data_IF_105419158269
#
_entry.id   IF_105419158269
#
_cell.length_a   1.000
_cell.length_b   1.000
_cell.length_c   1.000
_cell.angle_alpha   90.00
_cell.angle_beta   90.00
_cell.angle_gamma   90.00
#
_symmetry.space_group_name_H-M   'P 1'
#
loop_
_entity.id
_entity.type
_entity.pdbx_description
1 polymer ?
#
# COMPACT_ATOMS: atom_id res chain seq x y z
N UNK A 1 -5.21 -3.14 -11.03
CA UNK A 1 -3.60 -2.32 -10.99
C UNK A 1 -3.61 -2.37 -9.67
N UNK A 2 -2.22 -2.47 -9.22
CA UNK A 2 -1.93 -2.13 -7.96
C UNK A 2 -1.11 -0.78 -8.00
N UNK A 3 -1.86 -0.41 -6.52
CA UNK A 3 -1.33 1.27 -6.25
C UNK A 3 -0.24 1.11 -5.39
N UNK A 4 1.02 1.70 -5.82
CA UNK A 4 1.94 1.72 -4.89
C UNK A 4 1.62 2.79 -3.96
N UNK A 5 2.53 2.72 -2.79
CA UNK A 5 2.21 3.64 -2.21
C UNK A 5 2.70 4.92 -1.84
N UNK A 6 3.55 5.42 -2.96
CA UNK A 6 3.84 7.30 -3.68
C UNK A 6 2.61 7.50 -4.32
N UNK A 7 2.07 6.91 -4.97
CA UNK A 7 1.02 7.50 -5.87
C UNK A 7 -0.07 7.32 -4.97
N UNK A 8 -0.51 6.71 -3.58
CA UNK A 8 -1.17 7.02 -2.74
C UNK A 8 -1.00 8.45 -2.01
N UNK A 9 -0.23 8.35 -1.85
CA UNK A 9 0.99 9.56 -0.87
C UNK A 9 0.72 11.12 -1.96
N UNK A 10 0.32 10.71 -3.16
CA UNK A 10 0.64 12.00 -4.00
C UNK A 10 -0.76 12.40 -4.28
N UNK A 11 -1.90 11.65 -4.18
CA UNK A 11 -3.41 12.18 -4.14
C UNK A 11 -3.66 12.38 -3.01
N UNK A 12 -3.22 11.81 -1.71
CA UNK A 12 -3.38 12.67 -0.27
C UNK A 12 -3.13 13.84 -0.44
N UNK A 13 -1.62 14.63 -0.78
CA UNK A 13 -1.09 15.37 -0.61
C UNK A 13 -1.45 16.15 -1.77
N UNK A 14 -2.08 16.15 -2.67
CA UNK A 14 -3.03 17.33 -3.47
C UNK A 14 -4.50 17.45 -2.88
N UNK A 15 -5.14 16.39 -2.14
CA UNK A 15 -6.13 16.63 -1.67
C UNK A 15 -6.32 17.60 -0.38
N UNK A 16 -5.04 17.73 0.52
CA UNK A 16 -4.66 18.28 1.58
C UNK A 16 -4.32 19.61 1.05
N UNK A 17 -3.58 19.80 0.22
CA UNK A 17 -3.27 21.57 -0.21
C UNK A 17 -4.54 21.86 -1.47
N UNK A 18 -5.67 21.13 -1.37
CA UNK A 18 -7.21 21.79 -2.14
C UNK A 18 -7.12 21.30 -3.69
N UNK A 19 -6.10 20.41 -4.23
CA UNK A 19 -6.33 19.86 -5.09
C UNK A 19 -5.23 20.37 -6.15
N UNK A 20 -4.44 21.38 -5.81
CA UNK A 20 -3.31 22.08 -6.40
C UNK A 20 -1.97 22.33 -6.00
N UNK A 21 -1.40 22.00 -6.45
CA UNK A 21 0.35 22.55 -5.81
C UNK A 21 1.46 22.05 -7.18
N UNK A 22 2.48 22.72 -6.74
CA UNK A 22 3.65 22.75 -7.68
C UNK A 22 4.40 21.65 -7.90
N UNK A 23 4.93 21.76 -8.63
CA UNK A 23 5.65 20.48 -8.97
C UNK A 23 6.50 20.42 -7.98
N UNK A 24 7.57 21.56 -7.58
CA UNK A 24 8.57 21.88 -7.18
C UNK A 24 8.67 20.93 -5.53
N UNK A 25 7.18 21.50 -4.78
CA UNK A 25 7.20 21.04 -3.89
C UNK A 25 6.68 19.78 -3.47
N UNK A 26 5.69 18.93 -4.55
CA UNK A 26 5.38 17.67 -4.33
C UNK A 26 6.64 16.59 -4.73
N UNK A 27 7.32 16.99 -5.48
CA UNK A 27 8.71 16.56 -5.67
C UNK A 27 9.99 16.53 -4.24
N UNK A 28 9.42 17.44 -3.39
CA UNK A 28 10.85 17.68 -1.90
C UNK A 28 9.56 16.66 -1.09
N UNK A 29 8.51 16.70 -1.06
CA UNK A 29 7.66 15.95 0.04
C UNK A 29 7.70 14.72 -0.42
N UNK A 30 7.88 14.22 -1.49
CA UNK A 30 7.85 13.02 -1.58
C UNK A 30 8.83 12.03 -2.00
N UNK A 31 10.28 13.39 -2.13
CA UNK A 31 11.52 13.00 -2.58
C UNK A 31 11.62 11.99 -3.74
N UNK A 32 11.02 12.68 -4.71
CA UNK A 32 10.62 12.42 -6.12
C UNK A 32 11.55 13.26 -7.27
N UNK A 33 12.33 12.56 -8.35
CA UNK A 33 12.42 13.44 -9.26
C UNK A 33 11.27 14.38 -10.04
N UNK A 34 11.50 15.12 -10.81
CA UNK A 34 10.06 15.74 -11.94
C UNK A 34 10.06 14.41 -12.70
N UNK A 35 10.85 13.78 -12.98
CA UNK A 35 10.76 12.55 -13.99
C UNK A 35 9.71 11.08 -13.50
N UNK A 36 10.34 10.48 -11.81
CA UNK A 36 9.76 9.97 -11.22
C UNK A 36 7.97 10.36 -10.83
N UNK A 37 7.85 11.68 -10.68
CA UNK A 37 7.17 12.19 -10.20
C UNK A 37 5.67 12.19 -11.41
N UNK A 38 6.28 12.53 -12.85
CA UNK A 38 5.49 12.56 -13.60
C UNK A 38 5.09 11.34 -14.13
N UNK A 39 5.81 9.99 -13.69
CA UNK A 39 5.51 8.95 -14.02
C UNK A 39 4.56 7.95 -12.82
N UNK A 40 4.47 8.50 -11.68
CA UNK A 40 3.85 8.66 -10.85
C UNK A 40 2.19 8.89 -11.28
N UNK A 41 1.55 10.20 -11.86
CA UNK A 41 1.20 11.06 -11.98
C UNK A 41 0.32 10.16 -13.30
N UNK A 42 0.88 9.84 -14.23
CA UNK A 42 0.66 8.89 -15.00
C UNK A 42 0.29 7.32 -14.95
N UNK A 43 0.89 6.53 -13.62
CA UNK A 43 -0.09 5.83 -13.18
C UNK A 43 -0.78 5.73 -12.08
N UNK A 44 -1.30 6.86 -11.64
CA UNK A 44 -2.50 7.17 -11.22
C UNK A 44 -3.85 7.85 -12.08
N UNK A 45 -3.61 8.33 -13.04
CA UNK A 45 -3.96 8.66 -14.11
C UNK A 45 -4.80 7.45 -14.57
N UNK A 46 -4.37 6.07 -14.76
CA UNK A 46 -4.44 5.19 -15.04
C UNK A 46 -5.52 4.65 -14.72
N UNK A 47 -5.44 4.52 -13.44
CA UNK A 47 -5.98 4.09 -11.97
C UNK A 47 -7.46 5.28 -12.04
N UNK A 48 -7.38 6.73 -11.86
CA UNK A 48 -8.45 7.05 -12.13
C UNK A 48 -9.44 6.82 -13.46
N UNK A 49 -8.80 6.49 -14.36
CA UNK A 49 -9.49 6.68 -15.85
C UNK A 49 -10.06 5.43 -15.77
N UNK A 50 -9.60 4.46 -15.12
CA UNK A 50 -10.52 2.80 -14.96
C UNK A 50 -11.48 2.93 -14.24
N UNK A 51 -11.52 4.17 -13.18
CA UNK A 51 -12.33 3.84 -12.46
C UNK A 51 -13.58 4.79 -13.00
N UNK A 52 -13.32 5.69 -14.23
CA UNK A 52 -14.24 6.43 -14.36
C UNK A 52 -13.88 7.90 -13.85
N UNK A 53 -12.95 8.26 -13.22
CA UNK A 53 -12.88 9.27 -12.82
C UNK A 53 -11.67 10.30 -13.55
N UNK A 54 -11.78 11.65 -12.81
CA UNK A 54 -10.99 12.50 -13.25
C UNK A 54 -9.57 12.80 -13.22
N UNK A 55 -9.04 12.61 -14.17
CA UNK A 55 -7.58 12.88 -14.49
C UNK A 55 -6.80 13.94 -13.29
N UNK A 56 -5.77 13.12 -12.67
CA UNK A 56 -4.53 14.32 -12.74
C UNK A 56 -3.87 15.36 -13.60
N UNK A 57 -4.10 16.61 -14.18
CA UNK A 57 -3.80 17.30 -14.90
C UNK A 57 -2.19 18.18 -14.61
N UNK A 58 -1.15 18.08 -15.33
CA UNK A 58 -0.56 18.61 -15.11
C UNK A 58 0.01 19.75 -15.99
N UNK A 59 -0.10 21.09 -15.72
CA UNK A 59 0.09 22.15 -16.91
C UNK A 59 1.04 23.02 -15.98
N UNK A 60 2.50 23.03 -17.35
CA UNK A 60 4.09 23.85 -16.76
C UNK A 60 4.72 23.44 -15.25
N UNK A 61 4.27 24.18 -14.15
CA UNK A 61 5.07 23.48 -12.87
C UNK A 61 4.62 23.27 -11.95
N UNK A 62 2.94 22.97 -12.54
CA UNK A 62 1.83 22.69 -11.36
C UNK A 62 1.01 21.35 -11.71
N UNK A 63 0.16 20.71 -10.79
CA UNK A 63 -0.24 19.72 -10.82
C UNK A 63 -1.64 19.60 -9.89
N UNK A 64 -3.09 19.48 -10.80
CA UNK A 64 -4.17 19.49 -10.14
C UNK A 64 -5.04 18.62 -10.15
N UNK A 65 -5.66 18.25 -9.57
CA UNK A 65 -6.87 17.38 -9.42
C UNK A 65 -7.83 17.91 -8.57
N UNK A 66 -9.23 17.53 -9.52
CA UNK A 66 -10.45 18.29 -9.11
C UNK A 66 -11.16 17.54 -7.65
N UNK A 67 -11.47 18.55 -6.96
CA UNK A 67 -11.98 18.31 -5.95
C UNK A 67 -13.28 17.85 -5.78
N UNK A 68 -13.86 17.44 -6.82
CA UNK A 68 -15.34 16.94 -7.13
C UNK A 68 -15.48 16.02 -6.36
N UNK A 69 -14.96 14.59 -7.27
CA UNK A 69 -14.91 13.56 -6.98
C UNK A 69 -14.20 12.95 -5.91
N UNK A 70 -13.79 13.68 -4.57
CA UNK A 70 -12.90 13.27 -4.14
C UNK A 70 -13.01 12.17 -2.96
N UNK A 71 -14.23 12.42 -2.34
CA UNK A 71 -15.43 11.67 -1.59
C UNK A 71 -15.06 10.22 -2.43
N UNK A 72 -15.43 10.20 -3.74
CA UNK A 72 -15.29 8.73 -4.65
C UNK A 72 -13.95 8.42 -4.47
N UNK A 73 -13.39 9.03 -4.74
CA UNK A 73 -11.64 8.39 -4.90
C UNK A 73 -11.09 8.18 -3.93
N UNK A 74 -11.70 8.27 -2.58
CA UNK A 74 -10.73 8.07 -1.32
C UNK A 74 -11.88 7.04 -1.00
N UNK A 75 -13.22 6.50 -0.99
CA UNK A 75 -13.40 5.23 -0.82
C UNK A 75 -13.33 4.37 -1.77
N UNK A 76 -13.01 4.41 -2.82
CA UNK A 76 -12.29 3.82 -4.03
C UNK A 76 -10.36 3.52 -3.41
N UNK A 77 -10.01 4.13 -3.02
CA UNK A 77 -8.27 4.24 -2.37
C UNK A 77 -8.26 3.48 -1.43
N UNK A 78 -9.89 3.84 -0.52
CA UNK A 78 -9.78 2.51 0.92
C UNK A 78 -10.12 1.36 0.59
N UNK A 79 -10.82 0.92 -0.60
CA UNK A 79 -11.31 -0.49 -0.36
C UNK A 79 -9.94 -0.97 -1.45
N UNK A 80 -9.05 -0.61 -2.23
CA UNK A 80 -7.84 -0.96 -2.69
C UNK A 80 -6.96 -1.32 -1.60
N UNK A 81 -6.98 -0.32 -0.60
CA UNK A 81 -5.80 -0.22 0.31
C UNK A 81 -6.18 -1.11 1.55
N UNK A 82 -7.68 -1.39 1.78
CA UNK A 82 -7.99 -2.89 2.19
C UNK A 82 -7.23 -4.07 1.92
N UNK A 83 -7.99 -3.94 0.41
CA UNK A 83 -7.18 -5.36 -0.46
C UNK A 83 -5.51 -5.68 -0.16
N UNK A 84 -5.16 -4.17 -0.40
CA UNK A 84 -3.60 -4.36 -0.08
C UNK A 84 -3.12 -4.70 1.27
N UNK A 85 -4.15 -4.36 2.00
CA UNK A 85 -3.31 -4.73 3.36
C UNK A 85 -3.25 -6.02 4.04
N UNK A 86 -3.98 -6.75 2.79
CA UNK A 86 -3.96 -8.60 2.53
C UNK A 86 -2.38 -8.58 2.12
N UNK A 87 -1.39 -8.10 1.82
CA UNK A 87 -0.35 -8.11 0.85
C UNK A 87 0.93 -7.57 1.73
N UNK A 88 0.79 -8.69 2.79
CA UNK A 88 1.52 -8.31 4.01
C UNK A 88 3.10 -9.23 3.37
N UNK A 89 4.21 -8.05 3.71
CA UNK A 89 5.89 -8.31 3.36
C UNK A 89 6.03 -9.67 4.15
N UNK A 90 7.09 -10.35 3.95
CA UNK A 90 7.17 -11.38 4.75
C UNK A 90 7.74 -10.88 6.14
N UNK A 91 8.12 -9.99 6.44
CA UNK A 91 8.54 -9.56 7.88
C UNK A 91 7.38 -9.40 8.33
N UNK A 92 6.08 -8.46 7.62
CA UNK A 92 4.78 -8.39 8.49
C UNK A 92 4.50 -9.59 8.09
N UNK A 93 4.14 -10.36 7.67
CA UNK A 93 3.81 -11.87 8.14
C UNK A 93 4.67 -12.43 8.93
N UNK A 94 5.73 -12.38 9.69
CA UNK A 94 6.38 -13.01 10.65
C UNK A 94 6.16 -12.27 11.78
N UNK A 95 5.96 -11.29 12.24
CA UNK A 95 5.67 -10.26 13.05
C UNK A 95 4.11 -10.62 13.17
N UNK A 96 3.50 -10.74 12.23
CA UNK A 96 1.49 -11.23 12.57
C UNK A 96 1.56 -13.13 13.33
N UNK A 97 2.54 -13.64 12.44
CA UNK A 97 2.15 -14.92 13.76
C UNK A 97 2.41 -15.19 14.56
N UNK A 98 3.84 -14.52 14.70
CA UNK A 98 4.61 -14.06 16.71
C UNK A 98 3.30 -13.66 17.25
N UNK A 99 2.33 -12.92 16.77
CA UNK A 99 1.60 -11.95 17.72
C UNK A 99 0.26 -13.08 17.99
N UNK A 100 -0.23 -13.73 17.02
CA UNK A 100 -1.40 -14.33 17.21
C UNK A 100 -1.02 -15.42 17.53
N UNK A 101 0.19 -16.38 17.17
CA UNK A 101 0.41 -17.41 18.10
C UNK A 101 0.83 -17.51 19.35
N UNK A 102 1.52 -16.20 19.78
CA UNK A 102 1.78 -15.84 21.46
C UNK A 102 0.25 -15.40 22.10
N UNK A 103 -0.31 -14.60 21.44
CA UNK A 103 -1.88 -14.11 22.59
C UNK A 103 -2.58 -14.77 22.12
N UNK A 104 -3.22 -15.83 21.22
CA UNK A 104 -4.12 -17.00 20.81
C UNK A 104 -4.21 -18.23 21.89
N UNK A 105 -5.00 -18.27 22.79
CA UNK A 105 -5.87 -19.48 23.40
C UNK A 105 -6.22 -20.26 22.60
N UNK A 106 -6.48 -20.41 21.24
CA UNK A 106 -6.81 -21.56 20.43
C UNK A 106 -5.72 -21.24 19.77
N UNK A 107 -5.79 -22.98 19.13
CA UNK A 107 -4.50 -23.37 18.06
C UNK A 107 -4.74 -23.30 16.59
N UNK A 108 -4.11 -22.48 16.15
CA UNK A 108 -4.17 -22.20 14.67
C UNK A 108 -3.86 -23.40 14.01
N UNK A 109 -4.61 -23.42 12.82
CA UNK A 109 -4.17 -24.62 11.81
C UNK A 109 -3.70 -23.48 10.08
N UNK A 110 -2.89 -24.51 9.86
CA UNK A 110 -2.50 -24.32 8.35
C UNK A 110 -3.19 -23.37 7.81
N UNK A 111 -4.39 -23.68 7.37
CA UNK A 111 -5.48 -23.31 6.67
C UNK A 111 -5.69 -22.03 7.36
N UNK A 112 -6.14 -22.27 8.65
CA UNK A 112 -6.61 -20.72 9.32
C UNK A 112 -5.69 -19.93 9.24
N UNK A 113 -4.23 -20.12 9.36
CA UNK A 113 -2.99 -18.73 8.86
C UNK A 113 -3.23 -18.64 7.56
N UNK A 114 -3.14 -19.77 6.97
CA UNK A 114 -3.00 -18.89 5.31
C UNK A 114 -4.37 -18.25 4.30
N UNK A 115 -5.67 -18.19 5.14
CA UNK A 115 -7.14 -17.64 5.13
C UNK A 115 -6.69 -16.36 5.30
N UNK A 116 -6.58 -16.07 6.55
CA UNK A 116 -5.84 -14.76 8.15
C UNK A 116 -5.45 -13.79 6.93
N UNK A 117 -3.98 -14.37 6.27
CA UNK A 117 -3.25 -13.68 5.92
C UNK A 117 -3.24 -13.85 4.45
N UNK A 118 -4.40 -14.34 3.79
CA UNK A 118 -4.40 -14.86 2.02
C UNK A 118 -3.01 -15.38 1.60
N UNK A 119 -2.59 -16.03 2.17
CA UNK A 119 -1.05 -16.72 1.33
C UNK A 119 -1.45 -18.48 0.93
N UNK A 120 -0.94 -18.39 -0.06
CA UNK A 120 -0.68 -20.08 -0.01
C UNK A 120 0.53 -20.82 1.20
N UNK A 121 -0.23 -22.18 0.79
CA UNK A 121 0.57 -23.17 2.05
C UNK A 121 2.09 -23.13 1.90
N UNK A 122 2.18 -22.75 0.49
CA UNK A 122 3.87 -23.02 0.06
C UNK A 122 5.08 -21.58 0.95
N UNK A 123 4.16 -20.40 0.65
CA UNK A 123 4.50 -19.19 1.24
C UNK A 123 4.42 -19.55 2.76
N UNK A 124 3.10 -19.85 3.59
CA UNK A 124 3.36 -20.41 5.07
C UNK A 124 4.53 -21.18 5.25
N UNK A 125 4.57 -22.23 4.88
CA UNK A 125 5.91 -23.38 5.13
C UNK A 125 7.32 -21.92 5.24
N UNK A 126 7.20 -21.85 4.14
CA UNK A 126 8.22 -20.82 3.82
C UNK A 126 8.67 -19.81 5.14
N UNK A 127 7.62 -18.67 5.46
CA UNK A 127 7.43 -17.61 6.82
C UNK A 127 7.83 -18.83 7.74
N UNK A 128 7.38 -19.97 8.12
CA UNK A 128 7.25 -20.73 9.41
C UNK A 128 8.88 -21.22 9.30
N UNK A 129 9.23 -21.70 8.55
CA UNK A 129 11.59 -22.09 8.32
C UNK A 129 11.74 -20.74 9.08
N UNK A 130 11.51 -19.29 8.47
CA UNK A 130 12.19 -18.33 8.43
C UNK A 130 11.89 -17.62 9.64
N UNK A 131 10.50 -18.05 10.47
CA UNK A 131 10.41 -17.10 11.51
C UNK A 131 11.43 -18.41 13.27
N UNK A 132 11.58 -20.17 12.55
CA UNK A 132 12.11 -20.68 13.50
C UNK A 132 13.48 -20.09 13.52
N UNK A 133 14.43 -20.27 12.14
CA UNK A 133 15.46 -19.77 12.28
C UNK A 133 15.89 -18.57 13.11
N UNK A 134 14.83 -17.71 13.06
CA UNK A 134 15.08 -15.95 14.27
C UNK A 134 14.73 -16.79 15.58
N UNK A 135 13.92 -17.08 15.84
CA UNK A 135 13.75 -17.30 16.91
C UNK A 135 15.21 -18.52 17.87
N UNK A 136 15.53 -19.46 16.93
CA UNK A 136 17.01 -19.86 17.44
C UNK A 136 18.28 -18.68 17.17
N UNK A 137 18.13 -18.08 16.42
CA UNK A 137 18.89 -16.89 16.95
C UNK A 137 18.81 -16.51 17.80
N UNK A 138 17.86 -16.07 18.46
CA UNK A 138 17.72 -14.86 19.82
C UNK A 138 17.71 -16.25 21.10
N UNK A 139 17.76 -17.45 20.89
CA UNK A 139 18.18 -18.75 22.00
C UNK A 139 16.89 -18.86 22.35
N UNK A 140 15.48 -18.88 21.68
CA UNK A 140 14.27 -19.24 22.16
C UNK A 140 13.64 -20.51 21.62
N UNK A 141 14.64 -20.97 20.79
CA UNK A 141 13.77 -22.24 20.17
C UNK A 141 15.24 -23.09 20.01
#
# INVERSE_FOLDING_TARGET
>A
MELNRQGLSLIEYLYDNGGQIQMSQICKYLSLSKRSLLYQVDKMNDFLRENQLSEIVSTGQRIMLSVEEQKKVEKILFSQEIKNRYFLSAEERLALITIVVAVSHIPFTTESLCQLMDISKNTLVTDIAALKKKLTEVGLF
#
